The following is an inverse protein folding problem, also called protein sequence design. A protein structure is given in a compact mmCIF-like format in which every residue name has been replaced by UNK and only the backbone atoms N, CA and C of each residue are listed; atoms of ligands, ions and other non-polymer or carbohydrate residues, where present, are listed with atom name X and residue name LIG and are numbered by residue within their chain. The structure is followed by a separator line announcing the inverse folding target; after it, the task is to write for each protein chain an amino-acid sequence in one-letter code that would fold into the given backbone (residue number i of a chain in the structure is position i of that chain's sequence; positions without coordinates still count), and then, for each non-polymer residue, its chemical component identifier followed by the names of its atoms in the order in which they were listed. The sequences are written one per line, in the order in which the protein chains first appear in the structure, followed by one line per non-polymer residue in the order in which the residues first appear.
data_IF_782832606311
#
_entry.id   IF_782832606311
#
_cell.length_a   1.000
_cell.length_b   1.000
_cell.length_c   1.000
_cell.angle_alpha   90.00
_cell.angle_beta   90.00
_cell.angle_gamma   90.00
#
_symmetry.space_group_name_H-M   'P 1'
#
loop_
_entity.id
_entity.type
_entity.pdbx_description
1 polymer ?
#
# COMPACT_ATOMS: atom_id res chain seq x y z
N UNK A 1 15.77 -8.91 -14.41
CA UNK A 1 16.51 -9.19 -13.52
C UNK A 1 14.90 -10.31 -12.92
N UNK A 2 14.62 -11.69 -12.32
CA UNK A 2 13.85 -12.47 -11.53
C UNK A 2 13.95 -12.28 -10.17
N UNK A 3 12.55 -11.12 -9.58
CA UNK A 3 12.46 -10.89 -7.98
C UNK A 3 13.02 -12.89 -7.20
N UNK A 4 13.86 -12.29 -6.37
CA UNK A 4 13.55 -13.69 -5.38
C UNK A 4 12.27 -13.31 -4.10
N UNK A 5 12.10 -14.66 -3.56
CA UNK A 5 11.05 -14.34 -3.05
C UNK A 5 11.33 -13.70 -1.81
N UNK A 6 11.92 -13.30 -1.63
CA UNK A 6 12.21 -12.37 -0.56
C UNK A 6 12.08 -10.82 -0.72
N UNK A 7 12.63 -10.73 -1.92
CA UNK A 7 12.19 -9.18 -2.52
C UNK A 7 10.90 -9.34 -2.85
N UNK A 8 10.30 -9.98 -3.13
CA UNK A 8 8.66 -9.77 -3.80
C UNK A 8 7.98 -9.70 -2.49
N UNK A 9 8.01 -10.69 -1.21
CA UNK A 9 7.68 -10.34 0.14
C UNK A 9 8.38 -8.74 0.70
N UNK A 10 9.30 -8.43 0.75
CA UNK A 10 9.45 -7.14 0.60
C UNK A 10 8.93 -5.63 0.00
N UNK A 11 8.71 -5.59 -0.92
CA UNK A 11 7.98 -5.18 -1.81
C UNK A 11 6.33 -5.30 -1.64
N UNK A 12 5.82 -6.04 -1.43
CA UNK A 12 4.41 -6.26 -0.81
C UNK A 12 4.44 -5.44 0.28
N UNK A 13 5.02 -5.92 1.22
CA UNK A 13 5.33 -4.91 2.69
C UNK A 13 5.78 -3.50 2.46
N UNK A 14 6.77 -2.84 1.85
CA UNK A 14 6.97 -1.80 1.45
C UNK A 14 5.24 -0.68 0.90
N UNK A 15 5.16 -1.72 -0.02
CA UNK A 15 3.63 -1.07 -0.55
C UNK A 15 2.62 -0.60 0.72
N UNK A 16 2.94 -1.83 1.84
CA UNK A 16 1.89 -1.47 3.09
C UNK A 16 2.13 -0.48 4.06
N UNK A 17 3.41 -0.53 3.95
CA UNK A 17 4.25 0.74 4.92
C UNK A 17 4.08 2.34 4.36
N UNK A 18 4.42 2.23 3.14
CA UNK A 18 4.28 3.22 2.56
C UNK A 18 2.81 3.64 2.19
N UNK A 19 1.97 2.78 2.26
CA UNK A 19 0.01 3.39 1.85
C UNK A 19 0.11 4.45 3.53
N UNK A 20 0.71 3.37 4.56
CA UNK A 20 0.30 3.67 6.13
C UNK A 20 1.09 5.24 6.63
N UNK A 21 2.30 5.38 5.45
CA UNK A 21 3.38 6.57 5.87
C UNK A 21 2.35 7.70 5.35
N UNK A 22 2.06 7.87 3.93
CA UNK A 22 1.01 8.27 3.82
C UNK A 22 -0.17 8.45 4.08
N UNK A 23 -0.66 8.15 4.63
CA UNK A 23 -1.98 8.37 5.55
C UNK A 23 -1.60 8.74 6.55
N UNK A 24 -0.60 8.67 7.36
CA UNK A 24 -0.18 9.32 8.88
C UNK A 24 0.10 10.64 8.49
N UNK A 25 0.44 10.86 6.83
CA UNK A 25 0.96 12.60 6.87
C UNK A 25 0.19 13.21 6.18
N UNK A 26 -1.34 12.81 5.47
CA UNK A 26 -2.42 13.26 4.97
C UNK A 26 -2.87 13.23 6.41
N UNK A 27 -3.34 12.37 7.58
CA UNK A 27 -3.56 12.55 8.58
C UNK A 27 -3.30 14.00 9.27
N UNK A 28 -1.83 14.38 9.49
CA UNK A 28 -1.13 15.24 10.19
C UNK A 28 -1.20 16.48 9.26
N UNK A 29 -0.98 16.50 7.93
CA UNK A 29 -0.51 17.73 7.18
C UNK A 29 -1.85 18.37 6.24
N UNK A 30 -2.80 17.04 6.14
CA UNK A 30 -3.36 17.32 5.20
C UNK A 30 -3.42 17.29 3.54
N UNK A 31 -1.80 16.80 3.57
CA UNK A 31 -1.99 17.06 1.77
C UNK A 31 -0.40 16.13 1.75
N UNK A 32 -0.29 15.66 0.70
CA UNK A 32 1.55 14.41 0.25
C UNK A 32 1.57 14.96 -1.05
N UNK A 33 2.60 15.05 -1.57
CA UNK A 33 3.25 15.23 -2.76
C UNK A 33 2.20 14.18 -3.58
N UNK A 34 1.69 14.95 -4.64
CA UNK A 34 0.85 14.64 -5.94
C UNK A 34 1.52 12.62 -6.59
N UNK A 35 2.44 12.91 -6.82
CA UNK A 35 3.30 11.50 -7.12
C UNK A 35 3.69 10.89 -6.53
N UNK A 36 3.85 10.94 -5.17
CA UNK A 36 4.07 9.73 -4.37
C UNK A 36 3.04 8.63 -4.20
N UNK A 37 1.57 9.14 -4.10
CA UNK A 37 0.42 8.33 -4.19
C UNK A 37 0.53 7.28 -5.37
N UNK A 38 0.69 8.21 -6.42
CA UNK A 38 -0.05 7.40 -7.96
C UNK A 38 0.45 6.02 -8.30
N UNK A 39 1.83 5.14 -7.91
CA UNK A 39 2.40 3.97 -7.96
C UNK A 39 1.34 2.94 -6.95
N UNK A 40 1.05 3.35 -5.91
CA UNK A 40 -0.10 2.78 -4.99
C UNK A 40 -0.93 2.79 -5.69
N UNK A 41 -1.59 3.67 -6.13
CA UNK A 41 -2.72 3.63 -6.60
C UNK A 41 -3.26 2.87 -7.80
N UNK A 42 -2.41 3.41 -8.58
CA UNK A 42 -2.15 2.24 -10.02
C UNK A 42 -1.66 0.58 -9.80
N UNK A 43 -1.11 0.27 -8.98
CA UNK A 43 -1.08 -1.21 -8.05
C UNK A 43 -2.30 -1.66 -8.04
N UNK A 44 -3.22 -0.86 -7.63
CA UNK A 44 -5.36 -1.48 -7.82
C UNK A 44 -5.46 -1.60 -9.25
N UNK A 45 -5.60 -0.84 -9.75
CA UNK A 45 -5.80 -1.65 -11.47
C UNK A 45 -5.55 -2.86 -12.16
N UNK A 46 -4.12 -3.03 -11.62
CA UNK A 46 -3.37 -4.07 -11.97
C UNK A 46 -3.82 -5.68 -11.37
N UNK A 47 -4.82 -6.30 -11.63
CA UNK A 47 -5.84 -6.88 -11.28
C UNK A 47 -5.09 -8.43 -11.43
N UNK A 48 -4.33 -8.09 -12.73
CA UNK A 48 -3.80 -9.34 -13.38
C UNK A 48 -2.71 -9.94 -14.15
N UNK A 49 -1.62 -9.43 -13.01
CA UNK A 49 0.17 -9.02 -13.55
C UNK A 49 0.47 -10.58 -14.00
N UNK A 50 1.42 -10.22 -15.02
CA UNK A 50 2.17 -11.20 -15.85
C UNK A 50 3.66 -11.60 -14.78
N UNK A 51 3.60 -10.42 -14.36
CA UNK A 51 5.28 -10.58 -13.26
C UNK A 51 4.72 -10.02 -12.10
N UNK A 52 5.22 -10.14 -10.97
CA UNK A 52 5.37 -9.64 -9.74
C UNK A 52 5.77 -8.22 -10.03
N UNK A 53 6.55 -7.73 -10.47
CA UNK A 53 7.79 -6.45 -11.14
C UNK A 53 6.81 -5.61 -11.57
N UNK A 54 5.64 -6.23 -12.92
CA UNK A 54 4.46 -4.99 -13.51
C UNK A 54 3.55 -4.37 -12.16
N UNK A 55 3.67 -5.23 -11.00
CA UNK A 55 2.42 -4.39 -9.82
C UNK A 55 3.24 -2.84 -9.54
N UNK A 56 4.47 -2.61 -9.55
CA UNK A 56 4.89 -1.77 -8.58
C UNK A 56 5.93 -1.15 -9.41
N UNK A 57 6.25 -1.44 -10.34
CA UNK A 57 7.31 -1.21 -11.41
C UNK A 57 8.57 -1.36 -10.38
N UNK A 58 9.55 -0.33 -10.47
CA UNK A 58 10.95 -0.14 -9.89
C UNK A 58 10.94 0.10 -8.67
N UNK A 59 10.87 -1.01 -7.41
CA UNK A 59 10.70 -0.56 -5.99
C UNK A 59 11.44 0.63 -5.56
N UNK A 60 12.76 0.48 -5.72
CA UNK A 60 13.19 1.75 -5.29
C UNK A 60 12.76 3.00 -5.56
N UNK A 61 12.13 3.25 -7.06
CA UNK A 61 11.74 5.02 -6.97
C UNK A 61 10.17 4.87 -6.58
N UNK A 62 9.54 3.96 -6.76
CA UNK A 62 8.10 3.77 -6.55
C UNK A 62 7.47 3.63 -4.60
N UNK A 63 8.58 2.60 -4.31
CA UNK A 63 8.05 2.14 -2.95
C UNK A 63 9.24 3.01 -1.86
N UNK A 64 10.15 3.92 -2.49
CA UNK A 64 11.13 4.83 -1.78
C UNK A 64 10.91 4.32 -0.01
N UNK A 65 9.79 5.22 0.47
CA UNK A 65 9.48 5.93 1.73
C UNK A 65 9.02 3.97 2.19
N UNK A 66 7.96 3.28 1.43
CA UNK A 66 7.74 2.26 2.28
C UNK A 66 8.96 1.36 2.95
N UNK A 67 9.94 1.27 1.87
CA UNK A 67 11.36 0.76 1.66
C UNK A 67 12.21 1.35 3.15
N UNK A 68 11.91 2.57 3.30
CA UNK A 68 13.03 3.20 4.06
C UNK A 68 12.13 2.66 5.87
N UNK A 69 10.80 3.04 6.01
CA UNK A 69 10.38 2.59 6.95
C UNK A 69 10.38 1.62 7.56
N UNK A 70 10.07 0.50 6.29
CA UNK A 70 10.17 -1.06 6.87
C UNK A 70 11.48 -1.58 7.74
N UNK A 71 12.47 -0.76 6.96
CA UNK A 71 14.04 -0.73 7.17
C UNK A 71 14.06 -0.43 8.92
N UNK A 72 13.94 0.74 9.05
CA UNK A 72 13.64 1.13 9.86
C UNK A 72 12.47 0.43 11.43
N UNK A 73 11.64 -0.16 10.78
CA UNK A 73 10.95 -0.92 11.82
C UNK A 73 11.33 -2.35 12.10
N UNK A 74 12.23 -2.80 11.12
CA UNK A 74 13.27 -4.15 11.26
C UNK A 74 14.25 -3.82 12.00
N UNK A 75 14.92 -2.65 11.88
CA UNK A 75 16.08 -2.58 12.64
C UNK A 75 15.60 -3.14 14.16
N UNK A 76 17.02 -3.32 14.99
CA UNK A 76 17.00 -3.65 16.25
C UNK A 76 16.91 -2.70 17.35
N UNK A 77 17.91 -1.45 16.55
CA UNK A 77 17.58 -0.01 17.41
C UNK A 77 15.66 0.78 17.61
N UNK A 78 15.02 0.54 16.82
CA UNK A 78 14.05 0.59 16.37
C UNK A 78 14.06 2.45 16.64
N UNK A 79 15.19 3.09 16.39
CA UNK A 79 15.32 4.31 16.29
C UNK A 79 14.40 4.97 15.40
N UNK A 80 13.65 6.10 15.52
CA UNK A 80 13.33 6.60 14.03
C UNK A 80 11.86 5.66 14.00
N UNK A 81 11.38 5.19 14.22
CA UNK A 81 10.09 4.49 13.92
C UNK A 81 8.92 4.85 14.59
N UNK A 82 8.17 5.32 13.46
CA UNK A 82 6.37 6.18 13.41
C UNK A 82 6.01 5.26 13.96
N UNK A 83 5.19 5.26 15.39
CA UNK A 83 4.31 4.48 15.86
C UNK A 83 3.37 4.79 15.39
N UNK A 84 2.43 5.50 14.70
CA UNK A 84 1.17 5.63 13.97
C UNK A 84 1.38 4.54 12.43
N UNK A 85 2.31 5.20 11.79
CA UNK A 85 2.87 3.88 10.66
C UNK A 85 2.97 2.94 10.99
N UNK A 86 3.31 2.32 12.12
CA UNK A 86 3.45 1.01 12.59
C UNK A 86 2.26 0.28 12.35
N UNK A 87 1.23 0.96 13.60
CA UNK A 87 0.12 0.69 13.87
C UNK A 87 -0.75 0.70 12.58
N UNK A 88 -0.92 1.47 11.55
CA UNK A 88 -1.77 1.52 10.10
C UNK A 88 -1.01 0.08 9.53
N UNK A 89 -0.03 -0.07 9.07
CA UNK A 89 0.20 -1.59 8.74
C UNK A 89 0.36 -2.60 9.75
N UNK A 90 0.30 -2.38 10.66
CA UNK A 90 -0.34 -3.82 11.16
C UNK A 90 -1.87 -4.09 11.37
N UNK A 91 -2.43 -3.20 11.35
CA UNK A 91 -4.08 -2.74 10.98
C UNK A 91 -4.55 -3.04 9.59
N UNK A 92 -3.88 -2.73 8.65
CA UNK A 92 -4.44 -3.37 6.93
C UNK A 92 -3.82 -4.73 6.60
N UNK A 93 -2.56 -5.26 7.41
CA UNK A 93 -2.33 -6.64 7.33
C UNK A 93 -3.69 -7.40 8.44
N UNK A 94 -4.31 -7.34 9.43
CA UNK A 94 -5.48 -7.67 9.74
C UNK A 94 -6.75 -7.34 9.13
N UNK A 95 -7.05 -6.21 8.85
CA UNK A 95 -7.77 -5.80 7.91
C UNK A 95 -8.01 -7.01 6.54
N UNK A 96 -7.08 -6.98 5.83
CA UNK A 96 -7.01 -8.34 4.66
C UNK A 96 -7.33 -9.33 4.93
N UNK A 97 -6.62 -9.93 6.65
CA UNK A 97 -7.33 -11.35 7.02
C UNK A 97 -8.60 -11.65 7.26
N UNK A 98 -9.33 -10.21 7.29
CA UNK A 98 -10.35 -10.26 7.85
C UNK A 98 -11.33 -10.33 6.23
N UNK A 99 -10.81 -9.26 5.39
CA UNK A 99 -11.66 -9.57 4.42
C UNK A 99 -10.93 -11.18 3.47
N UNK A 100 -10.18 -11.84 3.61
CA UNK A 100 -9.91 -12.69 2.85
C UNK A 100 -10.77 -13.88 3.84
N UNK A 101 -12.08 -13.74 4.93
CA UNK A 101 -12.84 -14.82 5.33
C UNK A 101 -14.20 -14.25 4.76
N UNK A 102 -14.08 -13.30 3.93
CA UNK A 102 -15.78 -12.75 3.06
C UNK A 102 -15.32 -12.94 1.08
N UNK A 103 -15.34 -13.77 0.77
CA UNK A 103 -14.62 -14.34 -0.78
C UNK A 103 -16.01 -13.00 -1.53
N UNK A 104 -17.51 -12.74 -0.71
CA UNK A 104 -18.09 -11.94 -1.70
C UNK A 104 -17.48 -10.32 -1.86
N UNK A 105 -17.54 -10.46 -0.55
CA UNK A 105 -16.38 -8.40 -0.19
C UNK A 105 -15.11 -9.07 -1.27
N UNK A 106 -14.42 -9.74 -1.24
CA UNK A 106 -13.61 -9.63 -2.17
C UNK A 106 -13.49 -9.74 -3.76
N UNK A 107 -14.74 -10.73 -4.16
CA UNK A 107 -15.07 -9.91 -5.64
C UNK A 107 -15.53 -8.60 -6.05
N UNK A 108 -16.58 -8.48 -4.85
CA UNK A 108 -17.27 -6.80 -5.46
C UNK A 108 -15.89 -5.74 -4.94
N UNK A 109 -15.04 -6.02 -4.52
CA UNK A 109 -13.45 -5.13 -4.53
C UNK A 109 -13.19 -5.44 -5.81
N UNK A 110 -12.81 -6.40 -6.38
CA UNK A 110 -12.24 -6.56 -7.99
C UNK A 110 -13.39 -6.31 -8.70
N UNK A 111 -14.64 -6.21 -8.93
CA UNK A 111 -15.15 -5.70 -10.25
C UNK A 111 -16.02 -4.19 -9.85
N UNK A 112 -15.17 -3.69 -8.37
CA UNK A 112 -15.17 -2.14 -7.70
C UNK A 112 -14.23 -1.37 -8.48
N UNK A 113 -12.87 -2.41 -8.44
CA UNK A 113 -11.84 -1.61 -8.99
C UNK A 113 -12.09 -1.60 -10.42
N UNK A 114 -12.50 -2.70 -11.43
CA UNK A 114 -12.38 -2.48 -12.46
C UNK A 114 -13.30 -1.54 -13.38
N UNK A 115 -14.61 -1.33 -12.07
CA UNK A 115 -15.22 -0.43 -12.90
C UNK A 115 -14.53 1.03 -12.29
N UNK A 116 -13.87 1.39 -11.40
CA UNK A 116 -12.99 2.53 -11.31
C UNK A 116 -12.19 3.30 -12.35
N UNK A 117 -11.64 1.75 -12.92
CA UNK A 117 -10.70 1.68 -13.76
C UNK A 117 -11.03 2.23 -15.01
N UNK A 118 -12.34 2.00 -15.64
CA UNK A 118 -13.18 3.07 -16.65
C UNK A 118 -13.41 4.63 -16.29
N UNK A 119 -13.06 5.28 -15.72
CA UNK A 119 -13.36 6.58 -15.02
C UNK A 119 -11.45 7.01 -14.92
N UNK A 120 -10.50 6.01 -14.66
CA UNK A 120 -8.95 6.67 -14.62
C UNK A 120 -8.71 6.68 -16.64
N UNK A 121 -9.42 6.05 -17.29
CA UNK A 121 -9.34 6.10 -18.83
C UNK A 121 -9.58 7.33 -18.91
N UNK A 122 -10.81 8.17 -18.48
CA UNK A 122 -10.91 9.38 -18.71
C UNK A 122 -10.34 10.27 -18.07
N UNK A 123 -9.50 10.39 -16.93
CA UNK A 123 -8.61 11.06 -16.15
C UNK A 123 -7.25 10.28 -15.26
N UNK A 124 -6.55 11.10 -14.99
CA UNK A 124 -4.92 10.01 -13.96
C UNK A 124 -5.70 9.21 -13.27
N UNK A 125 -4.71 8.08 -12.68
CA UNK A 125 -4.74 7.68 -11.43
C UNK A 125 -5.05 7.86 -10.11
N UNK A 126 -4.41 9.63 -9.83
CA UNK A 126 -4.71 10.38 -8.98
C UNK A 126 -5.51 11.43 -8.78
N UNK A 127 -6.22 11.73 -9.88
CA UNK A 127 -7.44 12.63 -10.45
C UNK A 127 -8.59 12.47 -9.06
N UNK A 128 -9.40 13.39 -8.56
CA UNK A 128 -10.18 13.32 -7.66
C UNK A 128 -11.05 12.50 -7.85
N UNK A 129 -11.65 12.18 -8.45
CA UNK A 129 -12.58 11.64 -9.36
C UNK A 129 -12.26 10.04 -8.92
N UNK A 130 -11.30 9.58 -9.56
CA UNK A 130 -11.59 8.38 -9.26
C UNK A 130 -10.78 7.70 -7.96
N UNK A 131 -9.83 8.87 -7.29
CA UNK A 131 -9.99 8.72 -6.02
C UNK A 131 -10.70 8.70 -5.14
N UNK A 132 -11.62 9.74 -5.66
CA UNK A 132 -13.42 9.51 -4.98
C UNK A 132 -14.40 8.23 -4.99
N UNK A 133 -14.16 7.58 -6.43
CA UNK A 133 -14.75 6.18 -6.70
C UNK A 133 -14.18 5.22 -5.87
N UNK A 134 -12.51 5.10 -5.64
CA UNK A 134 -11.63 4.47 -4.88
C UNK A 134 -12.40 4.52 -3.25
N UNK A 135 -12.23 5.54 -2.93
CA UNK A 135 -13.01 5.88 -1.63
C UNK A 135 -13.98 5.10 -1.56
N UNK A 136 -15.16 5.44 -2.28
CA UNK A 136 -16.54 5.43 -2.13
C UNK A 136 -16.44 3.46 -2.11
N UNK A 137 -16.07 3.26 -2.32
CA UNK A 137 -15.60 1.31 -2.99
C UNK A 137 -14.88 1.26 -1.34
N UNK A 138 -13.94 1.47 -0.85
CA UNK A 138 -13.86 1.04 0.55
C UNK A 138 -14.52 1.29 1.63
N UNK A 139 -15.47 2.64 1.61
CA UNK A 139 -16.80 2.86 2.29
C UNK A 139 -17.62 1.85 2.39
N UNK A 140 -17.99 1.34 1.02
CA UNK A 140 -19.26 0.71 1.01
C UNK A 140 -19.05 -1.45 1.12
N UNK A 141 -17.74 -1.53 1.29
CA UNK A 141 -16.87 -2.74 1.51
C UNK A 141 -16.41 -2.47 2.35
N UNK A 142 -14.80 -2.26 2.94
CA UNK A 142 -13.85 -2.80 4.04
C UNK A 142 -14.22 -1.83 5.01
N UNK A 143 -15.02 -1.33 5.33
CA UNK A 143 -15.63 0.09 6.37
C UNK A 143 -16.70 -0.91 7.16
N UNK A 144 -17.74 -2.05 6.59
CA UNK A 144 -18.07 -2.52 7.01
C UNK A 144 -18.10 -3.87 7.97
N UNK A 145 -16.53 -4.12 7.44
CA UNK A 145 -15.75 -5.19 8.59
C UNK A 145 -15.81 -4.76 10.15
N UNK A 146 -16.44 -6.26 10.83
CA UNK A 146 -15.77 -5.86 12.27
C UNK A 146 -14.59 -4.82 12.11
N UNK A 147 -13.76 -5.23 12.08
CA UNK A 147 -12.39 -4.34 12.59
C UNK A 147 -12.41 -2.78 11.52
N UNK A 148 -12.30 -1.71 11.92
CA UNK A 148 -11.24 -0.50 11.31
C UNK A 148 -10.35 -0.05 11.56
N UNK A 149 -9.49 0.76 10.40
CA UNK A 149 -8.75 1.58 10.83
C UNK A 149 -9.14 2.58 11.12
N UNK A 150 -8.31 2.83 12.70
CA UNK A 150 -8.99 4.55 12.89
C UNK A 150 -7.72 5.10 12.83
N UNK A 151 -8.08 5.59 11.97
CA UNK A 151 -6.58 6.97 11.66
C UNK A 151 -6.99 7.89 12.48
N UNK A 152 -5.63 8.36 13.15
CA UNK A 152 -5.69 9.60 14.05
C UNK A 152 -4.78 10.70 13.60
N UNK A 153 -5.13 12.36 14.02
CA UNK A 153 -3.98 13.30 13.42
C UNK A 153 -4.64 14.42 13.62
N UNK A 154 -4.78 15.17 12.65
CA UNK A 154 -5.52 16.66 13.02
C UNK A 154 -6.98 16.56 12.02
N UNK A 155 -7.84 16.97 13.46
CA UNK A 155 -9.38 17.13 12.98
C UNK A 155 -9.94 17.74 11.57
N UNK A 156 -9.58 18.70 11.57
CA UNK A 156 -9.42 19.66 10.68
C UNK A 156 -9.19 19.32 9.41
N UNK A 157 -7.87 18.68 9.22
CA UNK A 157 -7.94 17.89 7.59
C UNK A 157 -8.65 16.61 7.46
N UNK A 158 -8.88 15.58 8.67
CA UNK A 158 -9.61 14.43 8.76
C UNK A 158 -10.88 14.83 8.15
N UNK A 159 -11.89 15.94 8.77
CA UNK A 159 -12.94 16.25 8.25
C UNK A 159 -13.24 17.03 6.83
N UNK A 160 -11.96 17.26 6.13
CA UNK A 160 -12.16 17.73 4.85
C UNK A 160 -12.47 16.52 4.09
N UNK A 161 -13.19 16.57 3.31
CA UNK A 161 -13.95 15.45 1.90
C UNK A 161 -12.43 14.72 1.02
N UNK A 162 -11.26 16.02 0.81
CA UNK A 162 -10.64 15.12 -0.40
C UNK A 162 -9.48 14.50 0.56
N UNK A 163 -9.28 15.34 1.25
CA UNK A 163 -8.38 14.21 2.80
C UNK A 163 -8.59 12.90 2.85
N UNK A 164 -9.70 12.83 3.18
CA UNK A 164 -10.54 11.58 3.66
C UNK A 164 -10.95 10.14 2.88
N UNK A 165 -10.93 11.00 1.47
CA UNK A 165 -10.87 10.24 0.36
C UNK A 165 -9.65 9.56 0.04
N UNK A 166 -8.50 10.39 -0.05
CA UNK A 166 -7.31 10.07 -0.33
C UNK A 166 -7.09 8.84 0.49
N UNK A 167 -6.77 9.42 1.99
CA UNK A 167 -6.71 8.23 3.13
C UNK A 167 -7.54 7.06 2.34
N UNK A 168 -8.91 6.93 2.89
CA UNK A 168 -9.53 5.79 2.12
C UNK A 168 -8.98 5.19 0.78
N UNK A 169 -8.77 5.75 0.00
CA UNK A 169 -8.11 5.09 -1.40
C UNK A 169 -6.39 4.44 -1.48
N UNK A 170 -5.81 5.18 -0.18
CA UNK A 170 -4.63 4.64 -0.03
C UNK A 170 -4.39 3.38 0.94
N UNK A 171 -5.45 3.74 1.87
CA UNK A 171 -5.84 2.30 3.00
C UNK A 171 -6.45 1.33 1.65
N UNK A 172 -6.52 1.46 0.90
CA UNK A 172 -7.36 0.20 -0.24
C UNK A 172 -6.42 0.10 -0.72
N UNK A 173 -4.95 0.49 -1.40
CA UNK A 173 -4.31 0.62 -1.94
C UNK A 173 -2.81 -0.41 -1.04
N UNK A 174 -3.04 0.24 0.05
CA UNK A 174 -1.99 -0.79 1.19
C UNK A 174 -2.79 -2.08 0.94
N UNK A 175 -4.06 -2.24 1.34
CA UNK A 175 -4.39 -3.57 1.60
C UNK A 175 -4.35 -5.11 -0.14
N UNK A 176 -4.10 -3.94 -1.08
CA UNK A 176 -3.52 -4.75 -2.07
C UNK A 176 -2.25 -5.26 -1.68
N UNK A 177 -1.65 -4.09 -1.46
CA UNK A 177 -0.33 -4.63 -0.75
C UNK A 177 -0.40 -6.12 0.13
N UNK A 178 -0.99 -6.14 0.94
CA UNK A 178 -1.43 -6.66 1.87
C UNK A 178 -2.01 -8.36 1.28
N UNK A 179 -2.88 -8.27 0.58
CA UNK A 179 -3.22 -9.26 -0.51
C UNK A 179 -2.11 -10.57 -0.69
N UNK A 180 -1.57 -9.18 -1.72
CA UNK A 180 -0.16 -9.76 -2.54
C UNK A 180 1.07 -9.94 -1.84
N UNK A 181 1.34 -9.82 -0.39
CA UNK A 181 2.56 -10.33 0.48
C UNK A 181 1.99 -11.54 0.75
N UNK A 182 0.51 -11.59 1.22
CA UNK A 182 -0.33 -13.12 1.02
C UNK A 182 -0.14 -14.09 0.06
N UNK A 183 -0.07 -13.60 -1.07
CA UNK A 183 -0.26 -14.36 -2.40
C UNK A 183 1.50 -15.19 -2.35
N UNK A 184 2.35 -14.24 -2.25
CA UNK A 184 3.92 -14.79 -1.85
C UNK A 184 4.43 -15.21 -0.97
N UNK A 185 3.26 -15.92 0.01
CA UNK A 185 3.63 -16.61 0.67
C UNK A 185 3.89 -15.47 2.32
N UNK A 186 3.90 -14.66 2.33
CA UNK A 186 4.08 -13.66 3.72
C UNK A 186 3.07 -13.89 4.19
N UNK A 187 3.86 -14.48 6.17
CA UNK A 187 2.98 -14.77 7.20
C UNK A 187 2.93 -13.52 8.16
N UNK A 188 2.39 -13.48 9.54
CA UNK A 188 2.55 -12.16 10.67
C UNK A 188 3.78 -12.97 10.99
N UNK A 189 4.05 -14.01 11.67
CA UNK A 189 5.22 -14.33 12.44
C UNK A 189 6.40 -14.48 11.51
N UNK A 190 6.46 -14.73 9.90
CA UNK A 190 7.88 -13.80 9.38
C UNK A 190 8.33 -12.98 9.68
N UNK A 191 7.83 -11.66 10.16
CA UNK A 191 7.72 -10.14 10.01
C UNK A 191 9.09 -10.49 11.62
N UNK A 192 8.73 -11.67 12.70
CA UNK A 192 9.59 -11.66 13.52
C UNK A 192 10.48 -12.46 14.03
N UNK A 193 10.18 -13.69 13.28
CA UNK A 193 11.61 -14.64 12.61
C UNK A 193 12.54 -14.18 11.91
N UNK A 194 12.33 -13.83 10.56
CA UNK A 194 12.98 -13.19 9.53
C UNK A 194 13.31 -11.79 9.11
N UNK A 195 13.42 -10.92 10.40
CA UNK A 195 13.73 -9.36 10.26
C UNK A 195 14.88 -9.27 9.57
N UNK A 196 16.09 -9.94 9.77
CA UNK A 196 17.64 -9.93 9.44
C UNK A 196 17.41 -9.96 7.60
N UNK A 197 16.25 -10.94 7.39
CA UNK A 197 16.31 -11.06 5.97
C UNK A 197 15.29 -10.23 5.24
N UNK A 198 14.56 -9.60 5.59
CA UNK A 198 13.65 -8.80 4.99
C UNK A 198 14.33 -7.41 5.06
N UNK A 199 15.34 -6.82 6.29
CA UNK A 199 16.15 -6.08 6.30
C UNK A 199 17.20 -6.04 4.98
N UNK A 200 17.73 -7.30 5.28
CA UNK A 200 18.55 -7.29 3.63
C UNK A 200 18.05 -6.79 2.27
N UNK A 201 16.84 -7.66 2.12
CA UNK A 201 16.16 -7.10 1.02
C UNK A 201 15.84 -5.56 1.09
N UNK A 202 15.70 -4.55 2.10
CA UNK A 202 15.22 -3.45 1.81
C UNK A 202 16.33 -2.60 1.03
N UNK A 203 17.38 -3.17 1.75
CA UNK A 203 18.89 -2.63 1.86
C UNK A 203 19.18 -2.74 -0.02
N UNK A 204 19.03 -4.11 -0.27
CA UNK A 204 19.24 -4.32 -1.61
C UNK A 204 18.19 -3.71 -2.51
N UNK A 205 17.19 -3.44 -2.33
CA UNK A 205 16.24 -2.95 -3.88
C UNK A 205 16.01 -1.76 -3.22
N UNK A 206 16.57 -1.04 -1.89
CA UNK A 206 17.61 0.80 -1.76
C UNK A 206 18.85 0.84 -2.70
N UNK A 207 18.81 -0.22 -2.33
CA UNK A 207 20.98 0.41 -3.52
C UNK A 207 20.88 -0.22 -5.39
N UNK A 208 19.78 -1.44 -5.84
CA UNK A 208 19.86 -1.28 -6.82
C UNK A 208 18.76 -0.07 -7.67
N UNK A 209 19.39 1.06 -7.94
CA UNK A 209 18.82 2.49 -9.51
C UNK A 209 18.75 0.89 -10.52
N UNK A 210 17.65 1.16 -10.95
CA UNK A 210 17.46 0.20 -12.10
C UNK A 210 18.63 1.07 -13.20
N UNK A 211 18.72 -0.10 -13.68
CA UNK A 211 20.22 0.25 -14.68
C UNK A 211 18.67 -0.41 -15.85
N UNK A 212 18.82 0.70 -16.47
CA UNK A 212 17.85 0.30 -18.35
C UNK A 212 16.64 0.70 -18.34
N UNK A 213 16.11 1.71 -17.88
CA UNK A 213 14.75 2.61 -18.91
C UNK A 213 14.82 1.95 -20.27
N UNK A 214 14.65 0.56 -21.04
CA UNK A 214 14.88 0.33 -22.44
C UNK A 214 13.97 1.51 -22.70
N UNK A 215 14.53 2.66 -23.00
CA UNK A 215 13.78 3.84 -24.09
C UNK A 215 14.19 2.68 -25.40
N UNK A 216 12.84 2.88 -26.28
CA UNK A 216 13.06 2.90 -27.81
C UNK A 216 13.82 3.93 -28.49
#
# INVERSE_FOLDING_TARGET
MMLSRNEEQTIALAAVVQAAALVEQLARTGDIANDSSEPLLRALFIQSPQNFSDVYGNPNTHLNVGLNHLGTMLNRSMQGVNPDVTRYALSLLHLERKLRQKPGMMAALGDGIQSASRQADHFSVGHENTVAALAGLYKQTLSNLSFRIHVTGNPTHLQNAHTANRVRALLLAGIRGAILWRQVGGKRWHLLINRSRYLKACTTLLQNPADNDHQP
#
